data_IF_000447366466
#
_entry.id   IF_000447366466
#
_cell.length_a   1.000
_cell.length_b   1.000
_cell.length_c   1.000
_cell.angle_alpha   90.00
_cell.angle_beta   90.00
_cell.angle_gamma   90.00
#
_symmetry.space_group_name_H-M   'P 1'
#
loop_
_entity.id
_entity.type
_entity.pdbx_description
1 polymer ?
#
# COMPACT_ATOMS: atom_id res chain seq x y z
N UNK A 1 11.62 -7.88 3.85
CA UNK A 1 10.66 -7.19 4.54
C UNK A 1 9.79 -6.13 4.22
N UNK A 2 9.80 -6.34 3.01
CA UNK A 2 8.55 -5.36 2.44
C UNK A 2 8.19 -6.65 0.82
N UNK A 3 6.67 -6.54 1.09
CA UNK A 3 5.56 -7.21 -0.07
C UNK A 3 4.77 -6.34 -0.57
N UNK A 4 4.68 -6.08 -2.07
CA UNK A 4 3.65 -5.85 -2.29
C UNK A 4 2.94 -6.69 -3.41
N UNK A 5 1.30 -6.87 -2.81
CA UNK A 5 0.40 -7.59 -3.04
C UNK A 5 -0.78 -6.72 -3.91
N UNK A 6 -1.69 -7.53 -4.62
CA UNK A 6 -2.57 -7.05 -5.19
C UNK A 6 -3.86 -8.34 -4.93
N UNK A 7 -4.52 -7.39 -4.96
CA UNK A 7 -6.21 -8.65 -4.63
C UNK A 7 -5.94 -9.33 -3.43
N UNK A 8 -6.02 -9.00 -2.54
CA UNK A 8 -5.91 -9.40 -1.28
C UNK A 8 -6.77 -9.65 -0.66
N UNK A 9 -7.13 -10.66 0.11
CA UNK A 9 -8.68 -10.94 0.51
C UNK A 9 -8.39 -9.80 1.69
N UNK A 10 -9.60 -9.20 1.63
CA UNK A 10 -10.57 -8.37 2.49
C UNK A 10 -11.27 -8.91 3.50
N UNK A 11 -11.48 -9.35 4.55
CA UNK A 11 -12.15 -9.48 5.70
C UNK A 11 -13.95 -8.27 5.94
N UNK A 12 -14.85 -8.84 6.37
CA UNK A 12 -15.76 -7.83 6.23
C UNK A 12 -15.98 -6.74 7.23
N UNK A 13 -14.53 -7.06 8.27
CA UNK A 13 -14.35 -5.47 8.92
C UNK A 13 -13.35 -4.30 7.70
N UNK A 14 -13.30 -4.80 6.69
CA UNK A 14 -12.50 -3.79 5.44
C UNK A 14 -10.75 -3.71 5.75
N UNK A 15 -10.30 -4.72 6.63
CA UNK A 15 -8.99 -5.30 6.77
C UNK A 15 -8.40 -6.00 5.92
N UNK A 16 -6.78 -6.06 5.52
CA UNK A 16 -6.36 -7.80 5.13
C UNK A 16 -5.88 -8.47 6.62
N UNK A 17 -6.18 -9.75 5.98
CA UNK A 17 -5.04 -10.49 6.89
C UNK A 17 -3.71 -10.70 6.89
N UNK A 18 -3.04 -10.25 7.81
CA UNK A 18 -1.80 -10.56 7.95
C UNK A 18 -1.04 -11.16 9.03
N UNK A 19 -0.13 -12.10 8.77
CA UNK A 19 0.70 -12.25 10.07
C UNK A 19 0.86 -11.19 11.07
N UNK A 20 0.87 -11.83 12.43
CA UNK A 20 1.48 -10.61 13.17
C UNK A 20 2.83 -10.11 13.05
N UNK A 21 3.95 -10.72 12.07
CA UNK A 21 4.91 -10.06 12.01
C UNK A 21 5.13 -9.22 11.04
N UNK A 22 3.79 -8.57 10.31
CA UNK A 22 3.70 -7.48 9.68
C UNK A 22 2.86 -6.46 9.82
N UNK A 23 3.17 -4.92 9.48
CA UNK A 23 1.93 -4.28 9.49
C UNK A 23 1.54 -3.84 7.89
N UNK A 24 0.24 -4.16 8.10
CA UNK A 24 -0.05 -4.16 6.54
C UNK A 24 -0.06 -2.56 6.12
N UNK A 25 0.45 -1.70 5.33
CA UNK A 25 -0.11 -0.50 4.68
C UNK A 25 -1.07 -0.79 3.57
N UNK A 26 -2.53 0.27 3.42
CA UNK A 26 -3.46 0.13 2.39
C UNK A 26 -3.40 1.41 1.89
N UNK A 27 -3.92 1.87 0.85
CA UNK A 27 -4.58 2.91 0.21
C UNK A 27 -4.73 3.59 1.01
N UNK A 28 -4.40 5.45 0.71
CA UNK A 28 -4.66 6.10 2.09
C UNK A 28 -6.42 6.77 1.89
N UNK A 29 -6.55 6.37 0.79
CA UNK A 29 -8.24 6.32 0.81
C UNK A 29 -9.29 5.54 1.44
N UNK A 30 -8.64 4.10 1.79
CA UNK A 30 -9.03 2.96 2.30
C UNK A 30 -10.52 2.95 3.04
N UNK A 31 -10.04 4.53 4.21
CA UNK A 31 -11.23 4.40 5.01
C UNK A 31 -12.42 5.76 4.67
N UNK A 32 -11.67 6.34 3.73
CA UNK A 32 -12.57 7.88 3.35
C UNK A 32 -13.63 7.55 2.39
N UNK A 33 -13.79 6.22 1.46
CA UNK A 33 -14.81 6.01 0.57
C UNK A 33 -15.63 4.88 1.03
N UNK A 34 -17.06 5.10 0.69
CA UNK A 34 -18.03 4.24 1.22
C UNK A 34 -17.85 3.07 0.56
N UNK A 35 -17.28 2.62 -0.22
CA UNK A 35 -16.47 1.34 -0.98
C UNK A 35 -15.32 1.78 -1.40
N UNK A 36 -13.90 1.21 -0.81
CA UNK A 36 -13.05 0.53 -1.85
C UNK A 36 -12.40 -0.81 -1.60
N UNK A 37 -12.82 -1.35 -2.15
CA UNK A 37 -11.92 -2.86 -1.99
C UNK A 37 -10.56 -2.37 -2.04
N UNK A 38 -10.13 -2.24 -1.36
CA UNK A 38 -8.44 -1.83 -1.09
C UNK A 38 -7.76 -2.88 -2.15
N UNK A 39 -7.29 -2.58 -3.43
CA UNK A 39 -6.58 -3.62 -4.56
C UNK A 39 -5.55 -3.70 -4.58
N UNK A 40 -4.54 -2.87 -3.67
CA UNK A 40 -3.26 -2.47 -3.28
C UNK A 40 -3.54 -2.83 -2.05
N UNK A 41 -1.88 -3.39 -1.28
CA UNK A 41 -1.02 -3.21 -0.23
C UNK A 41 -0.06 -3.27 0.05
N UNK A 42 0.43 -2.80 0.84
CA UNK A 42 2.32 -2.93 1.21
C UNK A 42 2.65 -3.86 2.76
N UNK A 43 2.49 -4.85 2.67
CA UNK A 43 3.11 -5.31 4.20
C UNK A 43 4.46 -5.38 4.77
N UNK A 44 4.66 -4.67 5.68
CA UNK A 44 6.20 -4.26 6.15
C UNK A 44 6.34 -5.35 7.33
N UNK A 45 7.39 -5.91 7.41
CA UNK A 45 8.17 -6.55 8.32
C UNK A 45 8.16 -5.71 9.75
N UNK A 46 7.65 -6.12 10.61
CA UNK A 46 7.81 -5.61 12.02
C UNK A 46 9.47 -4.97 12.83
N UNK A 47 10.07 -6.30 11.59
CA UNK A 47 11.50 -6.39 12.32
C UNK A 47 12.01 -4.75 11.42
N UNK A 48 11.16 -4.18 10.36
CA UNK A 48 12.18 -3.01 10.26
C UNK A 48 11.68 -1.65 10.99
N UNK A 49 12.90 -0.82 11.16
CA UNK A 49 12.28 0.06 11.95
C UNK A 49 11.74 1.29 11.67
N UNK A 50 10.47 1.14 12.28
CA UNK A 50 8.98 2.00 12.17
C UNK A 50 9.38 3.54 11.52
N UNK A 51 10.41 3.98 12.44
CA UNK A 51 10.78 5.18 11.77
C UNK A 51 11.97 5.71 10.49
N UNK A 52 12.34 4.43 9.91
CA UNK A 52 12.79 4.30 8.68
C UNK A 52 11.58 4.53 7.38
N UNK A 53 10.59 4.37 7.92
CA UNK A 53 9.43 4.81 6.54
C UNK A 53 8.96 5.20 6.94
N UNK A 54 7.88 5.72 5.44
CA UNK A 54 6.60 6.70 6.04
C UNK A 54 5.37 6.38 4.66
N UNK A 55 4.19 6.19 4.98
CA UNK A 55 3.07 6.19 3.72
C UNK A 55 3.37 7.47 3.02
N UNK A 56 3.21 7.70 1.90
CA UNK A 56 2.54 8.86 1.22
C UNK A 56 1.36 9.02 0.63
N UNK A 57 0.36 9.74 0.84
CA UNK A 57 -0.89 9.99 0.99
C UNK A 57 -0.53 9.65 -0.76
N UNK A 58 -1.82 9.23 -1.36
CA UNK A 58 -2.37 9.18 -2.69
C UNK A 58 -3.63 9.51 -2.97
N UNK A 59 -4.33 10.44 -4.18
CA UNK A 59 -5.61 10.40 -4.38
C UNK A 59 -6.26 8.75 -5.27
N UNK A 60 -6.02 7.57 -4.84
CA UNK A 60 -6.61 6.28 -5.72
C UNK A 60 -6.76 5.19 -4.61
N UNK A 61 -7.70 4.25 -4.58
CA UNK A 61 -7.87 2.91 -3.84
C UNK A 61 -6.53 2.20 -4.51
N UNK A 62 -5.97 2.16 -5.95
CA UNK A 62 -5.60 1.52 -6.43
C UNK A 62 -3.95 1.50 -6.19
N UNK A 63 -3.40 2.61 -5.45
CA UNK A 63 -2.26 3.01 -5.68
C UNK A 63 -1.75 2.87 -3.36
N UNK A 64 -1.09 2.33 -3.65
CA UNK A 64 -0.51 2.55 -1.95
C UNK A 64 1.37 2.99 -1.81
N UNK A 65 1.71 4.07 -1.60
CA UNK A 65 2.94 4.61 -1.78
C UNK A 65 3.38 4.26 -0.02
N UNK A 66 4.99 3.72 0.00
CA UNK A 66 5.71 3.99 1.10
C UNK A 66 7.21 4.47 0.75
N UNK A 67 7.26 5.02 1.39
CA UNK A 67 8.78 5.85 1.17
C UNK A 67 10.10 5.23 2.93
N UNK A 68 11.25 4.89 2.02
CA UNK A 68 11.88 4.55 3.00
C UNK A 68 13.07 5.60 2.81
N UNK A 69 13.46 6.15 4.10
CA UNK A 69 14.61 7.19 3.71
C UNK A 69 15.32 6.49 4.86
N UNK A 70 17.10 6.76 4.65
CA UNK A 70 18.34 6.93 5.23
C UNK A 70 18.91 8.04 5.38
N UNK A 71 19.76 8.10 5.64
CA UNK A 71 20.81 9.41 6.00
C UNK A 71 21.64 9.93 4.89
N UNK A 72 21.28 8.62 3.47
CA UNK A 72 22.29 8.75 2.57
C UNK A 72 20.96 8.98 0.86
N UNK A 73 19.99 8.22 0.99
CA UNK A 73 19.42 8.33 0.30
C UNK A 73 17.79 7.76 0.65
N UNK A 74 16.68 8.05 -0.17
CA UNK A 74 15.50 7.55 -0.58
C UNK A 74 15.25 6.53 -1.12
N UNK A 75 13.78 5.92 -0.78
CA UNK A 75 13.85 4.74 -2.15
C UNK A 75 11.92 5.11 -1.92
N UNK A 76 11.64 5.15 -2.83
CA UNK A 76 10.44 5.08 -2.84
C UNK A 76 9.33 3.72 -3.92
N UNK A 77 8.51 3.38 -3.24
CA UNK A 77 8.11 1.92 -3.55
C UNK A 77 6.75 2.85 -3.92
N UNK A 78 6.47 2.18 -5.15
CA UNK A 78 4.82 2.50 -5.87
C UNK A 78 4.05 1.21 -5.86
N UNK A 79 3.20 0.79 -5.16
CA UNK A 79 2.45 -0.38 -5.70
C UNK A 79 0.90 -0.23 -6.12
N UNK A 80 1.30 -0.37 -7.82
CA UNK A 80 -0.29 0.32 -8.07
C UNK A 80 -0.84 -1.06 -8.72
N UNK A 81 -2.16 -1.32 -8.69
CA UNK A 81 -3.11 -1.79 -9.15
C UNK A 81 -3.40 -1.68 -10.52
N UNK A 82 -3.52 -2.88 -11.40
CA UNK A 82 -3.77 -2.06 -12.54
C UNK A 82 -4.66 -3.41 -13.22
N UNK A 83 -5.89 -2.81 -13.78
CA UNK A 83 -6.99 -3.57 -13.53
C UNK A 83 -7.18 -4.27 -15.37
N UNK A 84 -5.90 -4.14 -15.95
CA UNK A 84 -5.61 -4.85 -16.70
C UNK A 84 -7.06 -4.26 -18.41
N UNK A 85 -7.72 -3.27 -17.84
CA UNK A 85 -9.00 -2.84 -18.87
C UNK A 85 -8.36 -1.44 -19.51
N UNK A 86 -7.68 -0.79 -18.58
CA UNK A 86 -7.35 0.72 -18.50
C UNK A 86 -6.31 1.08 -17.98
N UNK A 87 -5.36 1.95 -18.90
CA UNK A 87 -3.71 2.39 -18.10
C UNK A 87 -3.91 3.44 -17.23
N UNK A 88 -4.77 4.27 -17.52
CA UNK A 88 -5.27 5.82 -16.58
C UNK A 88 -4.89 5.59 -15.04
N UNK A 89 -3.98 4.31 -14.35
CA UNK A 89 -3.92 4.90 -12.83
C UNK A 89 -2.21 5.08 -12.98
N UNK A 90 -1.95 4.37 -14.54
CA UNK A 90 -0.48 4.50 -14.60
C UNK A 90 -0.25 6.05 -15.25
N UNK A 91 -0.84 6.19 -15.88
CA UNK A 91 -1.30 7.95 -16.76
C UNK A 91 -0.83 8.97 -15.49
N UNK A 92 -1.25 9.10 -14.29
CA UNK A 92 -1.64 10.04 -13.47
C UNK A 92 -0.07 9.61 -12.36
N UNK A 93 0.62 8.41 -12.60
CA UNK A 93 1.84 8.58 -11.49
C UNK A 93 3.06 9.43 -12.03
#
# INVERSE_FOLDING_TARGET
>A
DILAIQESYIRTNGNTESSPAFITVLPSTCYSTPSPLSRSAIPISKSLNPNSWQQIPFLSPDVTIVQLCSTFSCCTIINVYNDCNSHDTEEFL
#
